data_IF_869400368713
#
_entry.id   IF_869400368713
#
_cell.length_a   1.000
_cell.length_b   1.000
_cell.length_c   1.000
_cell.angle_alpha   90.00
_cell.angle_beta   90.00
_cell.angle_gamma   90.00
#
_symmetry.space_group_name_H-M   'P 1'
#
loop_
_entity.id
_entity.type
_entity.pdbx_description
1 polymer ?
#
# COMPACT_ATOMS: atom_id res chain seq x y z
N UNK A 1 -31.15 -32.16 0.24
CA UNK A 1 -31.20 -31.33 1.53
C UNK A 1 -30.25 -30.32 1.20
N UNK A 2 -30.60 -29.49 1.03
CA UNK A 2 -29.79 -28.00 1.28
C UNK A 2 -29.12 -27.61 2.83
N UNK A 3 -27.89 -27.64 2.49
CA UNK A 3 -26.73 -27.42 3.77
C UNK A 3 -27.23 -25.73 4.19
N UNK A 4 -27.94 -25.73 4.87
CA UNK A 4 -28.02 -24.33 5.41
C UNK A 4 -26.99 -23.60 5.96
N UNK A 5 -26.44 -22.81 5.36
CA UNK A 5 -25.34 -22.41 6.11
C UNK A 5 -25.65 -21.67 7.49
N UNK A 6 -25.39 -22.05 8.65
CA UNK A 6 -26.25 -21.40 9.69
C UNK A 6 -24.90 -20.55 9.89
N UNK A 7 -25.70 -19.14 10.04
CA UNK A 7 -24.81 -17.90 9.84
C UNK A 7 -24.66 -17.69 11.34
N UNK A 8 -22.78 -18.49 11.56
CA UNK A 8 -22.42 -18.51 13.15
C UNK A 8 -22.46 -16.91 13.73
N UNK A 9 -23.14 -16.55 14.63
CA UNK A 9 -23.06 -15.50 14.82
C UNK A 9 -22.22 -15.68 16.12
N UNK A 10 -20.88 -14.59 15.59
CA UNK A 10 -19.66 -14.48 16.85
C UNK A 10 -20.28 -13.17 17.81
N UNK A 11 -20.06 -13.93 19.19
CA UNK A 11 -20.20 -12.49 19.98
C UNK A 11 -19.34 -11.21 19.58
N UNK A 12 -20.01 -10.06 19.66
CA UNK A 12 -19.74 -8.62 19.84
C UNK A 12 -17.95 -8.49 20.34
N UNK A 13 -17.18 -8.30 19.38
CA UNK A 13 -15.36 -7.91 20.34
C UNK A 13 -14.56 -9.63 20.41
N UNK A 14 -15.55 -10.73 20.21
CA UNK A 14 -14.55 -11.97 19.82
C UNK A 14 -13.79 -11.64 18.83
N UNK A 15 -12.70 -12.26 18.77
CA UNK A 15 -11.33 -12.97 18.02
C UNK A 15 -11.76 -12.84 16.64
N UNK A 16 -12.71 -13.72 16.43
CA UNK A 16 -13.59 -14.03 15.03
C UNK A 16 -14.60 -13.19 14.56
N UNK A 17 -14.69 -12.73 15.53
CA UNK A 17 -15.35 -11.11 14.89
C UNK A 17 -15.12 -10.13 14.31
N UNK A 18 -13.78 -9.63 14.90
CA UNK A 18 -12.95 -9.06 13.92
C UNK A 18 -12.36 -9.21 12.91
N UNK A 19 -11.77 -10.69 12.90
CA UNK A 19 -11.31 -11.12 11.68
C UNK A 19 -12.32 -11.18 10.74
N UNK A 20 -13.66 -11.76 10.85
CA UNK A 20 -14.43 -10.69 9.85
C UNK A 20 -15.04 -10.14 9.30
N UNK A 21 -15.27 -8.95 10.10
CA UNK A 21 -15.58 -7.84 9.82
C UNK A 21 -14.38 -6.89 9.60
N UNK A 22 -13.28 -7.06 9.84
CA UNK A 22 -11.83 -6.14 9.75
C UNK A 22 -12.51 -5.26 8.36
N UNK A 23 -12.32 -5.65 7.06
CA UNK A 23 -12.81 -4.76 6.25
C UNK A 23 -13.29 -3.76 6.50
N UNK A 24 -14.61 -3.60 6.90
CA UNK A 24 -16.46 -3.11 7.37
C UNK A 24 -15.87 -2.04 8.59
N UNK A 25 -14.45 -2.94 9.25
CA UNK A 25 -14.44 -1.82 10.42
C UNK A 25 -13.66 -1.16 10.26
N UNK A 26 -12.42 -0.95 9.27
CA UNK A 26 -11.90 -0.09 8.69
C UNK A 26 -11.99 1.13 7.49
N UNK A 27 -12.97 -0.12 6.78
CA UNK A 27 -14.19 1.30 6.03
C UNK A 27 -14.25 2.23 6.37
N UNK A 28 -15.34 2.03 7.78
CA UNK A 28 -15.54 2.65 9.17
C UNK A 28 -15.30 4.50 9.45
N UNK A 29 -13.67 3.52 10.31
CA UNK A 29 -12.30 4.45 10.03
C UNK A 29 -11.90 5.76 8.94
N UNK A 30 -11.82 4.97 7.90
CA UNK A 30 -11.71 5.73 6.27
C UNK A 30 -12.60 6.51 6.10
N UNK A 31 -13.92 6.17 6.31
CA UNK A 31 -14.94 6.91 6.13
C UNK A 31 -15.39 8.51 7.20
N UNK A 32 -15.15 7.53 8.34
CA UNK A 32 -14.99 8.99 9.31
C UNK A 32 -13.80 10.00 9.22
N UNK A 33 -12.55 9.48 8.57
CA UNK A 33 -11.14 10.54 8.73
C UNK A 33 -12.25 11.80 7.00
N UNK A 34 -12.98 10.74 5.89
CA UNK A 34 -13.11 11.45 4.88
C UNK A 34 -14.36 12.60 5.16
N UNK A 35 -15.11 12.11 6.03
CA UNK A 35 -16.31 13.10 6.50
C UNK A 35 -15.46 14.20 7.46
N UNK A 36 -14.76 13.80 7.47
CA UNK A 36 -13.60 14.75 8.63
C UNK A 36 -13.34 16.04 7.85
N UNK A 37 -13.38 15.64 6.49
CA UNK A 37 -12.62 17.10 5.35
C UNK A 37 -14.01 17.87 5.25
N UNK A 38 -15.48 17.32 5.50
CA UNK A 38 -16.35 18.37 4.96
C UNK A 38 -16.59 19.19 6.27
N UNK A 39 -16.11 19.24 7.59
CA UNK A 39 -16.17 20.79 8.72
C UNK A 39 -14.67 21.34 8.33
N UNK A 40 -14.70 22.64 8.49
CA UNK A 40 -13.94 23.36 8.38
C UNK A 40 -12.65 23.08 9.93
N UNK A 41 -13.18 22.51 10.97
CA UNK A 41 -12.26 22.38 12.11
C UNK A 41 -11.77 21.37 11.96
N UNK A 42 -12.04 20.20 11.32
CA UNK A 42 -11.47 18.91 11.25
C UNK A 42 -11.14 18.65 10.23
N UNK A 43 -10.82 19.21 9.00
CA UNK A 43 -10.32 19.37 7.62
C UNK A 43 -8.72 19.53 7.57
N UNK A 44 -8.29 20.18 8.66
CA UNK A 44 -6.96 19.89 9.14
C UNK A 44 -6.27 19.14 9.27
N UNK A 45 -6.88 18.55 9.96
CA UNK A 45 -6.48 16.87 10.59
C UNK A 45 -6.79 15.96 9.44
N UNK A 46 -8.00 16.03 9.17
CA UNK A 46 -8.14 14.98 7.77
C UNK A 46 -6.83 15.21 6.29
N UNK A 47 -6.93 16.31 6.26
CA UNK A 47 -5.84 16.47 4.87
C UNK A 47 -4.45 15.75 5.48
N UNK A 48 -4.10 15.78 6.94
CA UNK A 48 -2.54 15.25 7.37
C UNK A 48 -2.37 13.61 6.83
N UNK A 49 -3.47 13.52 6.92
CA UNK A 49 -3.68 12.01 6.50
C UNK A 49 -4.30 11.28 5.32
N UNK A 50 -5.08 12.46 4.33
CA UNK A 50 -5.21 12.29 2.81
C UNK A 50 -3.67 12.33 2.12
N UNK A 51 -3.15 13.60 2.14
CA UNK A 51 -2.36 14.37 1.42
C UNK A 51 -0.19 13.76 1.74
N UNK A 52 0.31 14.00 1.05
CA UNK A 52 1.41 14.09 1.25
C UNK A 52 2.05 15.51 1.94
N UNK A 53 2.73 15.36 2.91
CA UNK A 53 3.20 16.30 3.13
C UNK A 53 4.21 17.28 3.40
N UNK A 54 4.62 18.53 3.24
CA UNK A 54 5.87 19.26 3.27
C UNK A 54 5.81 19.88 2.01
N UNK A 55 4.67 19.97 1.59
CA UNK A 55 4.88 20.93 0.11
C UNK A 55 5.74 22.01 0.07
N UNK A 56 6.13 22.23 -0.70
CA UNK A 56 7.14 23.64 -1.47
C UNK A 56 6.92 24.12 -2.74
N UNK A 57 6.40 25.26 -2.38
CA UNK A 57 5.42 25.92 -4.66
C UNK A 57 7.16 26.64 -4.34
N UNK A 58 8.11 26.87 -5.50
CA UNK A 58 9.27 27.71 -6.26
C UNK A 58 8.22 28.09 -7.63
N UNK A 59 8.17 29.44 -7.43
CA UNK A 59 8.41 29.88 -8.55
C UNK A 59 9.47 30.16 -9.09
N UNK A 60 9.09 29.29 -10.60
CA UNK A 60 10.32 29.48 -11.78
C UNK A 60 9.57 29.79 -13.08
N UNK A 61 10.45 30.14 -13.68
CA UNK A 61 10.05 30.98 -15.41
C UNK A 61 9.24 30.30 -15.78
N UNK A 62 8.87 29.06 -16.07
CA UNK A 62 8.35 28.31 -16.60
C UNK A 62 6.83 28.09 -15.93
N UNK A 63 6.71 28.44 -14.81
CA UNK A 63 5.27 28.63 -14.12
C UNK A 63 5.69 28.01 -12.41
N UNK A 64 4.91 27.69 -11.61
CA UNK A 64 4.81 27.70 -10.38
C UNK A 64 4.96 25.98 -10.22
N UNK A 65 6.14 25.57 -9.82
CA UNK A 65 6.50 24.26 -9.38
C UNK A 65 6.60 23.79 -8.15
N UNK A 66 5.33 22.71 -7.64
CA UNK A 66 5.71 22.05 -6.01
C UNK A 66 5.78 20.92 -5.97
N UNK A 67 7.35 21.15 -5.47
CA UNK A 67 7.75 19.71 -4.35
C UNK A 67 7.70 19.50 -3.16
N UNK A 68 7.76 18.12 -2.74
CA UNK A 68 7.72 17.86 -1.75
C UNK A 68 8.79 17.36 -0.71
N UNK A 69 9.03 17.41 0.09
CA UNK A 69 9.93 17.06 1.08
C UNK A 69 9.99 15.63 2.03
N UNK A 70 10.71 14.89 2.70
CA UNK A 70 10.33 14.70 3.32
C UNK A 70 9.91 14.73 5.01
N UNK A 71 9.29 14.08 5.69
CA UNK A 71 9.26 14.07 7.10
C UNK A 71 8.46 13.34 7.90
N UNK A 72 8.69 13.96 9.61
CA UNK A 72 7.20 12.59 10.00
C UNK A 72 6.21 12.36 10.00
N UNK A 73 5.38 13.61 9.59
CA UNK A 73 4.33 13.90 9.00
C UNK A 73 3.54 12.72 7.74
N UNK A 74 4.47 12.17 7.15
CA UNK A 74 3.90 11.10 6.42
C UNK A 74 3.26 10.36 7.05
N UNK A 75 4.05 9.77 8.41
CA UNK A 75 3.60 8.51 8.94
C UNK A 75 2.06 8.15 9.25
N UNK A 76 1.28 9.85 9.07
CA UNK A 76 0.11 10.03 9.15
C UNK A 76 -0.81 9.67 8.06
N UNK A 77 0.28 9.56 7.27
CA UNK A 77 -0.19 9.50 5.13
C UNK A 77 0.03 8.18 5.32
N UNK A 78 0.94 7.49 5.39
CA UNK A 78 1.49 6.10 5.48
C UNK A 78 -0.03 5.23 6.18
N UNK A 79 -0.42 5.50 7.51
CA UNK A 79 -1.35 5.57 8.13
C UNK A 79 -2.69 5.03 7.67
N UNK A 80 -2.80 6.52 6.80
CA UNK A 80 -4.39 6.27 5.95
C UNK A 80 -4.24 5.45 5.04
N UNK A 81 -3.66 5.33 4.16
CA UNK A 81 -3.38 4.52 2.92
C UNK A 81 -2.99 2.98 3.33
N UNK A 82 -2.68 2.45 4.29
CA UNK A 82 -2.33 1.39 5.22
C UNK A 82 -3.98 0.40 5.68
N UNK A 83 -4.77 1.82 6.03
CA UNK A 83 -6.62 1.09 5.89
C UNK A 83 -7.09 1.35 4.35
N UNK A 84 -6.29 1.97 3.42
CA UNK A 84 -7.31 1.95 2.28
C UNK A 84 -6.55 0.38 1.62
N UNK A 85 -5.06 0.05 1.62
CA UNK A 85 -4.75 -1.16 1.39
C UNK A 85 -5.25 -2.20 2.22
N UNK A 86 -5.52 -2.22 3.27
CA UNK A 86 -6.55 -3.43 4.03
C UNK A 86 -7.93 -3.78 2.97
N UNK A 87 -8.80 -2.70 3.22
CA UNK A 87 -9.77 -2.66 2.11
C UNK A 87 -9.78 -3.22 0.78
N UNK A 88 -8.79 -2.71 0.30
CA UNK A 88 -8.27 -3.39 -1.27
C UNK A 88 -8.26 -4.55 -1.51
N UNK A 89 -7.31 -4.94 -0.16
CA UNK A 89 -6.65 -6.34 -0.17
C UNK A 89 -8.32 -7.29 -0.14
N UNK A 90 -9.04 -6.82 0.61
CA UNK A 90 -10.13 -7.52 1.00
C UNK A 90 -11.27 -7.57 0.12
N UNK A 91 -11.24 -6.36 -0.76
CA UNK A 91 -11.78 -6.50 -2.30
C UNK A 91 -11.25 -7.03 -3.61
N UNK A 92 -9.97 -7.53 -3.36
CA UNK A 92 -9.49 -8.24 -4.01
C UNK A 92 -9.86 -9.53 -4.20
N UNK A 93 -9.63 -9.76 -2.55
CA UNK A 93 -9.99 -11.61 -2.39
C UNK A 93 -11.15 -11.52 -2.67
N UNK A 94 -12.14 -11.02 -2.12
CA UNK A 94 -13.57 -11.36 -2.02
C UNK A 94 -14.50 -11.70 -3.73
N UNK A 95 -13.88 -10.59 -4.49
CA UNK A 95 -14.40 -10.23 -5.91
C UNK A 95 -13.48 -10.79 -6.68
N UNK A 96 -12.11 -11.13 -6.95
CA UNK A 96 -11.78 -11.60 -7.53
C UNK A 96 -10.85 -12.76 -7.10
N UNK A 97 -10.00 -13.17 -6.53
CA UNK A 97 -9.44 -14.36 -6.18
C UNK A 97 -10.59 -15.72 -5.28
N UNK A 98 -11.58 -15.01 -4.94
CA UNK A 98 -12.37 -16.21 -4.29
C UNK A 98 -13.87 -16.37 -5.25
N UNK A 99 -13.93 -15.68 -6.42
CA UNK A 99 -14.48 -16.19 -7.32
C UNK A 99 -13.98 -17.06 -8.31
N UNK A 100 -12.27 -17.07 -8.39
CA UNK A 100 -11.58 -17.70 -9.53
C UNK A 100 -11.46 -19.29 -8.55
N UNK A 101 -10.98 -19.12 -7.18
CA UNK A 101 -11.12 -20.40 -6.31
C UNK A 101 -12.27 -21.10 -6.39
N UNK A 102 -13.52 -20.35 -6.57
CA UNK A 102 -14.71 -21.33 -6.65
C UNK A 102 -14.98 -21.99 -7.91
N UNK A 103 -14.31 -21.47 -8.95
CA UNK A 103 -14.21 -22.16 -10.75
C UNK A 103 -13.01 -23.40 -10.91
N UNK A 104 -12.06 -22.95 -9.84
CA UNK A 104 -10.62 -24.39 -10.03
C UNK A 104 -10.80 -25.30 -8.88
N UNK A 105 -11.81 -25.27 -8.29
CA UNK A 105 -11.88 -26.69 -7.04
C UNK A 105 -10.54 -26.87 -6.86
N UNK A 106 -9.95 -25.66 -6.19
CA UNK A 106 -8.66 -26.70 -5.55
C UNK A 106 -8.41 -26.53 -4.38
N UNK A 107 -7.35 -27.43 -4.04
CA UNK A 107 -7.61 -27.77 -2.47
C UNK A 107 -7.12 -26.75 -1.64
N UNK A 108 -7.36 -27.37 0.10
CA UNK A 108 -6.98 -26.29 0.96
C UNK A 108 -5.96 -25.44 0.79
N UNK A 109 -4.71 -26.35 0.63
CA UNK A 109 -3.31 -25.95 0.66
C UNK A 109 -2.77 -25.56 -0.98
N UNK A 110 -3.69 -25.49 -1.85
CA UNK A 110 -2.55 -25.23 -3.13
C UNK A 110 -4.06 -23.66 -3.36
N UNK A 111 -4.96 -23.74 -2.21
CA UNK A 111 -5.87 -22.66 -2.54
C UNK A 111 -5.29 -21.42 -1.52
N UNK A 112 -4.83 -21.82 -0.04
CA UNK A 112 -4.02 -20.77 0.19
C UNK A 112 -2.55 -19.58 -0.73
N UNK A 113 -1.88 -20.76 -1.15
CA UNK A 113 -0.65 -20.21 -2.10
C UNK A 113 -1.26 -19.23 -3.01
N UNK A 114 -2.51 -20.01 -3.58
CA UNK A 114 -2.69 -19.12 -5.14
C UNK A 114 -3.61 -18.18 -4.69
N UNK A 115 -4.02 -17.48 -3.38
CA UNK A 115 -4.56 -16.48 -2.89
C UNK A 115 -3.42 -15.37 -2.40
N UNK A 116 -2.32 -15.89 -1.52
CA UNK A 116 -1.46 -15.65 -1.58
C UNK A 116 -0.62 -14.81 -2.71
N UNK A 117 -0.11 -15.54 -3.70
CA UNK A 117 0.37 -15.36 -5.02
C UNK A 117 -0.59 -14.35 -6.14
N UNK A 118 -1.75 -14.57 -5.81
CA UNK A 118 -2.75 -13.75 -6.52
C UNK A 118 -3.01 -12.22 -6.50
N UNK A 119 -3.21 -12.37 -5.20
CA UNK A 119 -2.85 -10.45 -4.20
C UNK A 119 -1.59 -10.12 -4.72
N UNK A 120 -0.22 -10.82 -4.63
CA UNK A 120 0.59 -10.31 -4.47
C UNK A 120 1.16 -9.87 -6.28
N UNK A 121 0.36 -10.48 -7.08
CA UNK A 121 0.48 -10.65 -8.53
C UNK A 121 -0.33 -9.53 -9.28
N UNK A 122 -1.38 -8.67 -8.17
CA UNK A 122 -2.64 -7.82 -8.27
C UNK A 122 -1.61 -6.50 -8.02
N UNK A 123 -1.29 -6.59 -6.91
CA UNK A 123 -0.09 -5.39 -6.57
C UNK A 123 0.72 -5.36 -7.25
N UNK A 124 1.48 -6.24 -7.85
CA UNK A 124 3.05 -6.11 -8.51
C UNK A 124 2.57 -5.73 -9.95
N UNK A 125 1.86 -6.22 -10.49
CA UNK A 125 0.91 -5.23 -11.76
C UNK A 125 0.55 -3.85 -11.47
N UNK A 126 -0.35 -3.28 -10.67
CA UNK A 126 -0.65 -1.84 -10.36
C UNK A 126 0.52 -1.41 -10.40
N UNK A 127 1.48 -1.91 -9.54
CA UNK A 127 2.78 -1.05 -8.89
C UNK A 127 3.55 -0.96 -10.04
N UNK A 128 3.87 -1.96 -11.00
CA UNK A 128 4.91 -1.96 -12.15
C UNK A 128 4.19 -0.52 -13.20
N UNK A 129 2.82 -1.08 -13.75
CA UNK A 129 2.38 0.19 -14.22
C UNK A 129 2.33 1.63 -13.73
N UNK A 130 2.43 1.75 -12.16
CA UNK A 130 2.15 3.02 -11.91
C UNK A 130 4.20 3.57 -11.60
N UNK A 131 4.91 2.80 -11.40
CA UNK A 131 6.61 2.87 -11.21
C UNK A 131 6.62 3.47 -12.82
N UNK A 132 6.94 2.34 -13.64
CA UNK A 132 6.77 2.76 -15.14
C UNK A 132 6.17 3.83 -15.72
N UNK A 133 4.99 4.46 -15.34
CA UNK A 133 4.43 5.57 -15.74
C UNK A 133 5.47 7.01 -15.03
N UNK A 134 5.78 6.40 -13.92
CA UNK A 134 6.82 7.80 -13.73
C UNK A 134 7.77 7.81 -13.99
N UNK A 135 8.58 6.86 -14.01
CA UNK A 135 10.11 6.82 -15.08
C UNK A 135 10.07 7.08 -16.05
N UNK A 136 9.14 6.66 -17.16
CA UNK A 136 8.63 7.78 -18.27
C UNK A 136 8.81 8.96 -18.21
N UNK A 137 7.79 9.34 -17.09
CA UNK A 137 7.08 11.08 -17.17
C UNK A 137 8.69 11.63 -16.49
N UNK A 138 9.40 11.22 -15.93
CA UNK A 138 10.94 11.86 -15.49
C UNK A 138 11.76 11.20 -15.88
N UNK A 139 11.77 10.83 -17.20
CA UNK A 139 12.96 10.60 -18.48
C UNK A 139 14.22 9.74 -17.47
N UNK A 140 13.82 8.79 -16.51
CA UNK A 140 14.69 8.17 -15.33
C UNK A 140 15.54 7.14 -16.73
N UNK A 141 14.89 6.32 -17.47
CA UNK A 141 15.51 5.25 -18.28
C UNK A 141 15.77 5.45 -19.16
N UNK A 142 15.86 7.01 -19.78
CA UNK A 142 16.89 7.80 -20.95
C UNK A 142 18.31 8.20 -20.29
N UNK A 143 18.18 8.71 -19.51
CA UNK A 143 19.65 9.46 -19.01
C UNK A 143 20.29 8.07 -17.46
N UNK A 144 20.44 7.56 -17.60
CA UNK A 144 20.92 6.43 -16.24
C UNK A 144 22.05 7.35 -15.69
N UNK A 145 23.01 8.31 -16.18
CA UNK A 145 23.59 9.14 -15.17
C UNK A 145 22.54 10.17 -14.62
N UNK A 146 20.93 10.45 -14.68
CA UNK A 146 20.91 11.38 -14.12
C UNK A 146 20.01 10.94 -12.87
N UNK A 147 20.12 9.37 -12.59
CA UNK A 147 20.03 8.98 -11.42
C UNK A 147 20.17 9.20 -10.26
N UNK A 148 22.08 9.76 -10.35
CA UNK A 148 23.10 10.26 -9.23
C UNK A 148 22.55 11.86 -9.30
N UNK A 149 22.69 12.23 -10.44
CA UNK A 149 22.70 13.50 -10.53
C UNK A 149 21.71 14.25 -9.26
N UNK A 150 22.50 15.71 -8.48
CA UNK A 150 21.78 16.51 -7.78
C UNK A 150 21.87 14.97 -6.46
N UNK A 151 22.54 14.14 -6.21
CA UNK A 151 22.17 14.02 -5.41
C UNK A 151 22.48 14.56 -3.64
N UNK A 152 21.82 14.51 -2.63
CA UNK A 152 20.55 14.05 -2.27
C UNK A 152 19.34 14.63 -2.94
N UNK A 153 18.41 13.64 -3.30
CA UNK A 153 17.35 13.79 -4.13
C UNK A 153 16.05 14.43 -2.85
N UNK A 154 16.25 15.84 -2.72
CA UNK A 154 15.38 15.93 -1.09
C UNK A 154 13.94 16.56 -1.77
N UNK A 155 14.15 17.10 -3.00
CA UNK A 155 12.55 17.81 -3.77
C UNK A 155 12.04 16.51 -4.26
N UNK A 156 11.34 16.34 -3.69
CA UNK A 156 10.36 15.01 -5.02
C UNK A 156 8.86 15.58 -5.53
N UNK A 157 8.56 15.26 -6.39
CA UNK A 157 7.66 15.66 -7.30
C UNK A 157 6.19 14.63 -6.23
N UNK A 158 5.12 15.31 -6.27
CA UNK A 158 3.99 14.67 -5.63
C UNK A 158 3.64 12.72 -6.13
N UNK A 159 3.45 12.28 -7.36
CA UNK A 159 3.57 10.65 -8.22
C UNK A 159 4.76 10.66 -7.36
N UNK A 160 6.14 10.55 -7.64
CA UNK A 160 6.79 9.94 -6.72
C UNK A 160 6.46 9.76 -5.10
N UNK A 161 6.56 10.37 -4.62
CA UNK A 161 6.00 10.94 -2.77
C UNK A 161 5.54 9.76 -2.49
N UNK A 162 4.11 10.17 -3.43
CA UNK A 162 2.93 9.52 -2.89
C UNK A 162 3.32 7.94 -3.33
N UNK A 163 3.98 7.79 -4.52
CA UNK A 163 4.01 6.17 -4.86
C UNK A 163 4.96 5.46 -3.44
N UNK A 164 6.23 6.05 -3.26
CA UNK A 164 7.00 5.47 -1.97
C UNK A 164 5.84 5.74 -0.89
N UNK A 165 5.22 6.43 -0.46
CA UNK A 165 4.02 6.43 0.61
C UNK A 165 3.14 5.07 0.90
N UNK A 166 2.58 5.03 -0.54
CA UNK A 166 1.80 3.66 -1.14
C UNK A 166 2.51 2.59 -0.70
N UNK A 167 3.38 2.30 -1.30
CA UNK A 167 4.07 1.01 -1.26
C UNK A 167 4.71 0.32 0.21
N UNK A 168 5.09 1.46 0.79
CA UNK A 168 5.53 1.62 2.34
C UNK A 168 4.00 0.92 3.22
N UNK A 169 2.93 1.92 3.01
CA UNK A 169 1.32 1.29 3.27
C UNK A 169 0.76 0.04 3.16
N UNK A 170 1.38 -1.21 1.99
CA UNK A 170 1.47 -2.00 0.94
C UNK A 170 2.40 -2.92 2.18
N UNK A 171 3.67 -2.46 2.30
CA UNK A 171 4.15 -3.94 3.07
C UNK A 171 4.06 -3.76 4.33
N UNK A 172 3.81 -2.54 5.13
CA UNK A 172 3.14 -2.81 6.72
C UNK A 172 1.29 -3.24 6.76
N UNK A 173 0.69 -3.03 5.08
CA UNK A 173 -1.10 -4.21 5.77
C UNK A 173 -0.60 -5.52 5.35
N UNK A 174 0.61 -6.15 5.09
CA UNK A 174 0.87 -7.84 4.99
C UNK A 174 1.25 -7.99 6.32
N UNK A 175 1.48 -7.47 7.65
CA UNK A 175 1.53 -7.02 8.81
C UNK A 175 0.29 -8.20 9.36
N UNK A 176 -0.67 -7.18 9.55
CA UNK A 176 -1.85 -7.63 10.11
C UNK A 176 -2.49 -8.44 9.16
N UNK A 177 -2.32 -8.77 8.45
CA UNK A 177 -2.95 -9.28 6.89
C UNK A 177 -2.48 -11.42 7.14
N UNK A 178 -1.19 -11.25 7.44
CA UNK A 178 -1.12 -12.53 8.12
C UNK A 178 -1.06 -13.09 9.72
N UNK A 179 -2.11 -12.48 10.04
CA UNK A 179 -3.20 -12.78 11.50
C UNK A 179 -4.19 -13.30 10.83
N UNK A 180 -4.76 -11.97 9.93
CA UNK A 180 -5.97 -12.15 9.66
C UNK A 180 -6.41 -13.55 8.90
N UNK A 181 -5.25 -13.71 7.85
CA UNK A 181 -4.99 -15.14 7.18
C UNK A 181 -5.16 -16.56 7.85
N UNK A 182 -5.07 -15.86 8.95
CA UNK A 182 -4.55 -17.08 10.07
C UNK A 182 -3.39 -18.16 9.39
N UNK A 183 -2.29 -17.28 8.86
CA UNK A 183 -1.29 -18.46 8.43
C UNK A 183 -0.52 -19.31 9.61
N UNK A 184 -0.40 -20.29 8.44
CA UNK A 184 0.47 -21.31 9.24
C UNK A 184 1.96 -20.82 10.06
N UNK A 185 2.24 -21.20 11.21
CA UNK A 185 2.66 -20.62 11.97
C UNK A 185 4.22 -21.09 11.90
N UNK A 186 4.67 -22.22 10.62
CA UNK A 186 5.89 -22.56 10.43
C UNK A 186 5.91 -21.21 8.67
N UNK A 187 5.34 -20.80 8.01
CA UNK A 187 5.28 -19.77 7.31
C UNK A 187 5.52 -18.24 8.07
N UNK A 188 5.21 -18.22 8.72
CA UNK A 188 4.88 -16.34 9.26
C UNK A 188 6.81 -16.07 9.47
N UNK A 189 7.71 -17.09 9.96
CA UNK A 189 8.75 -16.44 9.99
C UNK A 189 9.55 -15.72 8.60
N UNK A 190 9.00 -17.11 7.16
CA UNK A 190 9.58 -16.70 6.17
C UNK A 190 8.77 -15.56 5.50
N UNK A 191 7.48 -15.39 5.65
CA UNK A 191 6.78 -14.23 5.30
C UNK A 191 7.19 -12.99 5.70
N UNK A 192 7.75 -12.90 7.35
CA UNK A 192 8.00 -11.70 8.00
C UNK A 192 9.42 -11.03 7.40
N UNK A 193 10.39 -12.13 7.06
CA UNK A 193 11.79 -11.85 6.05
C UNK A 193 11.50 -11.22 5.28
N UNK A 194 10.49 -11.84 4.18
CA UNK A 194 9.75 -11.15 3.01
C UNK A 194 9.47 -9.43 3.07
N UNK A 195 9.02 -9.48 3.51
CA UNK A 195 8.29 -8.39 4.36
C UNK A 195 9.12 -7.40 4.84
N UNK A 196 9.90 -7.90 5.61
CA UNK A 196 10.93 -7.14 6.29
C UNK A 196 11.73 -6.19 5.16
N UNK A 197 12.07 -7.23 4.18
CA UNK A 197 12.85 -7.12 3.11
C UNK A 197 12.66 -6.02 2.29
N UNK A 198 11.52 -5.48 1.72
CA UNK A 198 10.66 -4.43 1.14
C UNK A 198 10.69 -3.42 1.75
N UNK A 199 10.32 -3.40 3.05
CA UNK A 199 10.54 -2.17 3.81
C UNK A 199 11.58 -1.70 3.88
N UNK A 200 12.63 -2.28 4.41
CA UNK A 200 13.58 -1.94 4.55
C UNK A 200 14.12 -1.53 3.21
N UNK A 201 14.49 -2.07 2.02
CA UNK A 201 13.98 -1.75 0.73
C UNK A 201 14.29 -0.16 0.23
N UNK A 202 12.25 0.25 0.65
CA UNK A 202 11.81 0.57 0.04
C UNK A 202 12.00 2.24 1.26
N UNK A 203 12.05 1.83 2.43
CA UNK A 203 12.32 2.82 3.67
C UNK A 203 13.87 3.52 3.59
N UNK A 204 14.64 2.62 3.23
CA UNK A 204 16.40 2.87 2.78
C UNK A 204 15.99 4.15 1.74
N UNK A 205 15.57 3.59 0.85
CA UNK A 205 15.12 4.38 -0.43
C UNK A 205 14.50 5.94 -0.56
N UNK A 206 13.69 6.01 0.97
CA UNK A 206 12.77 7.09 0.91
C UNK A 206 14.04 8.24 2.00
N UNK A 207 14.23 7.19 3.27
CA UNK A 207 14.94 7.92 4.36
C UNK A 207 16.44 8.74 3.80
N UNK A 208 17.04 8.18 2.95
CA UNK A 208 18.58 8.61 2.49
C UNK A 208 18.32 9.04 1.32
N UNK A 209 17.21 9.33 0.85
CA UNK A 209 16.57 10.31 -0.28
C UNK A 209 17.23 9.74 -1.46
N UNK A 210 17.49 8.39 -1.69
CA UNK A 210 17.71 7.69 -3.13
C UNK A 210 16.46 7.09 -4.10
N UNK A 211 15.79 8.27 -4.33
CA UNK A 211 14.60 8.04 -4.67
C UNK A 211 14.50 7.83 -6.63
N UNK A 212 15.21 8.00 -6.97
CA UNK A 212 15.43 7.53 -8.28
C UNK A 212 15.83 6.31 -8.57
N UNK A 213 16.73 6.25 -7.89
CA UNK A 213 17.38 4.48 -8.02
C UNK A 213 16.89 3.61 -7.26
N UNK A 214 15.96 3.55 -6.38
CA UNK A 214 15.30 3.06 -5.56
C UNK A 214 13.85 3.18 -6.34
N UNK A 215 13.35 3.87 -7.02
CA UNK A 215 12.60 3.93 -8.05
C UNK A 215 12.72 2.73 -9.29
N UNK A 216 13.69 3.24 -10.02
CA UNK A 216 14.06 1.86 -10.89
C UNK A 216 14.38 0.59 -10.43
N UNK A 217 14.94 0.27 -9.06
CA UNK A 217 15.22 -1.15 -8.35
C UNK A 217 13.66 -1.87 -7.55
N UNK A 218 12.20 -0.70 -7.88
CA UNK A 218 11.47 -1.35 -7.18
C UNK A 218 10.69 -1.82 -8.59
N UNK A 219 10.84 -0.95 -9.35
CA UNK A 219 10.31 -1.46 -10.75
C UNK A 219 10.53 -2.91 -11.39
N UNK A 220 12.36 -2.87 -11.66
CA UNK A 220 12.77 -4.16 -11.83
C UNK A 220 12.42 -5.36 -10.97
N UNK A 221 12.05 -5.04 -9.45
CA UNK A 221 11.64 -6.11 -8.75
C UNK A 221 10.25 -6.84 -9.26
N UNK A 222 9.28 -5.51 -9.35
CA UNK A 222 7.75 -5.92 -9.87
C UNK A 222 7.50 -6.63 -11.29
N UNK A 223 8.56 -6.59 -11.95
CA UNK A 223 8.58 -7.54 -13.51
C UNK A 223 9.42 -8.33 -13.50
#
# INVERSE_FOLDING_TARGET
>A
MAFRRRNKSYPFFSQEFLIQNHADIVFSLVIFILIGLMFEATAKTAILFIQPQYNITTLSQEGEVTTYLYGWKDCATILFYFFITLILHAVVQEYLLDKVNRRLHLSKSKNTKFNESGQLCVFHLVSSVWSFYILITEGYLLHPSSLWENYPHTHLRFQVKLFYLTQLAYWLHALPELYFQKVRKEEIPRQLQYISLYLLHISAAYLLNLSRVGLVLVFLQYV
#
